data_IF_200961462651
#
_entry.id   IF_200961462651
#
_cell.length_a   1.000
_cell.length_b   1.000
_cell.length_c   1.000
_cell.angle_alpha   90.00
_cell.angle_beta   90.00
_cell.angle_gamma   90.00
#
_symmetry.space_group_name_H-M   'P 1'
#
loop_
_entity.id
_entity.type
_entity.pdbx_description
1 polymer ?
2 non-polymer ?
3 non-polymer ?
4 water ?
#
# COMPACT_ATOMS: atom_id res chain seq x y z
N UNK A 1 2.14 4.81 -5.99
CA UNK A 1 3.45 4.71 -6.65
C UNK A 1 3.35 4.69 -8.19
N UNK A 2 2.18 4.36 -8.75
CA UNK A 2 1.85 4.25 -10.18
C UNK A 2 0.32 4.33 -10.35
N UNK A 3 -0.24 4.26 -11.59
CA UNK A 3 -1.66 4.60 -11.85
C UNK A 3 -2.76 3.70 -11.23
N UNK A 4 -2.41 2.46 -10.88
CA UNK A 4 -3.31 1.56 -10.12
C UNK A 4 -3.47 2.09 -8.71
N UNK A 5 -2.37 2.50 -8.12
CA UNK A 5 -2.35 3.07 -6.75
C UNK A 5 -3.10 4.42 -6.74
N UNK A 6 -2.98 5.21 -7.80
CA UNK A 6 -3.73 6.48 -8.01
C UNK A 6 -5.26 6.25 -7.90
N UNK A 7 -5.78 5.31 -8.67
CA UNK A 7 -7.22 4.98 -8.65
C UNK A 7 -7.62 4.47 -7.24
N UNK A 8 -6.84 3.53 -6.68
CA UNK A 8 -7.09 2.99 -5.31
C UNK A 8 -7.18 4.12 -4.29
N UNK A 9 -6.21 5.04 -4.29
CA UNK A 9 -6.19 6.16 -3.34
C UNK A 9 -7.43 7.06 -3.52
N UNK A 10 -7.82 7.31 -4.76
CA UNK A 10 -9.00 8.18 -5.05
C UNK A 10 -10.26 7.56 -4.42
N UNK A 11 -10.37 6.23 -4.46
CA UNK A 11 -11.50 5.49 -3.84
C UNK A 11 -11.40 5.59 -2.33
N UNK A 12 -10.22 5.32 -1.77
CA UNK A 12 -10.07 5.31 -0.31
C UNK A 12 -10.38 6.68 0.27
N UNK A 13 -9.93 7.74 -0.40
CA UNK A 13 -9.95 9.11 0.21
C UNK A 13 -11.39 9.63 0.25
N UNK A 14 -12.32 9.11 -0.56
CA UNK A 14 -13.69 9.66 -0.62
C UNK A 14 -14.78 8.63 -0.31
N UNK A 15 -14.52 7.33 -0.53
CA UNK A 15 -15.59 6.30 -0.56
C UNK A 15 -15.36 5.23 0.50
N UNK A 16 -14.60 5.49 1.55
CA UNK A 16 -14.47 4.50 2.66
C UNK A 16 -14.72 5.16 4.00
N UNK A 17 -15.19 4.32 4.93
CA UNK A 17 -15.35 4.67 6.37
C UNK A 17 -14.76 3.50 7.13
N UNK A 18 -14.50 3.71 8.40
CA UNK A 18 -14.14 2.61 9.32
C UNK A 18 -15.44 2.15 9.99
N UNK A 19 -15.82 0.90 9.74
CA UNK A 19 -17.03 0.32 10.36
C UNK A 19 -16.61 -0.56 11.54
N UNK A 20 -17.33 -0.46 12.65
CA UNK A 20 -17.06 -1.30 13.84
C UNK A 20 -18.36 -2.00 14.24
N UNK A 21 -18.32 -3.35 14.28
CA UNK A 21 -19.42 -4.20 14.79
C UNK A 21 -18.85 -4.90 16.05
N UNK A 22 -19.63 -5.79 16.64
CA UNK A 22 -19.18 -6.63 17.79
C UNK A 22 -18.14 -7.66 17.33
N UNK A 23 -18.00 -7.86 16.01
CA UNK A 23 -17.07 -8.85 15.40
C UNK A 23 -15.76 -8.19 14.93
N UNK A 24 -15.58 -6.87 15.09
CA UNK A 24 -14.31 -6.20 14.79
C UNK A 24 -14.46 -4.86 14.07
N UNK A 25 -13.31 -4.34 13.65
CA UNK A 25 -13.20 -3.15 12.79
C UNK A 25 -12.97 -3.59 11.35
N UNK A 26 -13.70 -2.98 10.41
CA UNK A 26 -13.66 -3.33 8.97
C UNK A 26 -13.51 -2.05 8.13
N UNK A 27 -12.73 -2.17 7.05
CA UNK A 27 -12.80 -1.25 5.92
C UNK A 27 -14.25 -1.40 5.38
N UNK A 28 -14.93 -0.28 5.16
CA UNK A 28 -16.29 -0.31 4.57
C UNK A 28 -16.32 0.64 3.37
N UNK A 29 -16.71 0.08 2.23
CA UNK A 29 -16.85 0.84 0.96
C UNK A 29 -18.25 1.46 0.87
N UNK A 30 -18.31 2.79 0.75
CA UNK A 30 -19.55 3.48 0.40
C UNK A 30 -19.72 3.51 -1.12
N UNK A 31 -20.91 3.19 -1.61
CA UNK A 31 -21.13 3.01 -3.08
C UNK A 31 -21.92 4.18 -3.66
N UNK A 32 -23.00 4.60 -2.99
CA UNK A 32 -23.81 5.76 -3.44
C UNK A 32 -24.76 6.11 -2.30
N UNK A 33 -25.28 7.34 -2.31
CA UNK A 33 -26.27 7.81 -1.30
C UNK A 33 -25.73 7.39 0.09
N UNK A 34 -26.49 6.63 0.89
CA UNK A 34 -26.07 6.21 2.26
C UNK A 34 -25.85 4.70 2.25
N UNK A 35 -25.57 4.12 1.08
CA UNK A 35 -25.48 2.65 0.86
C UNK A 35 -24.00 2.28 0.82
N UNK A 36 -23.64 1.31 1.65
CA UNK A 36 -22.27 0.80 1.76
C UNK A 36 -22.30 -0.74 1.75
N UNK A 37 -21.12 -1.34 1.68
CA UNK A 37 -20.99 -2.82 1.73
C UNK A 37 -19.96 -3.20 2.79
N UNK A 38 -20.11 -4.42 3.26
CA UNK A 38 -19.22 -4.97 4.33
C UNK A 38 -19.30 -6.48 4.21
N UNK A 39 -18.25 -7.24 4.58
CA UNK A 39 -18.42 -8.71 4.58
C UNK A 39 -19.55 -9.16 5.51
N UNK A 40 -20.29 -10.20 5.08
CA UNK A 40 -21.44 -10.70 5.86
C UNK A 40 -20.98 -11.21 7.24
N UNK A 41 -19.77 -11.75 7.34
CA UNK A 41 -19.25 -12.21 8.66
C UNK A 41 -18.99 -11.06 9.66
N UNK A 42 -19.14 -9.79 9.27
CA UNK A 42 -19.14 -8.65 10.22
C UNK A 42 -20.38 -8.70 11.13
N UNK A 43 -21.45 -9.42 10.77
CA UNK A 43 -22.70 -9.58 11.55
C UNK A 43 -23.30 -8.21 11.92
N UNK A 44 -23.58 -7.40 10.90
CA UNK A 44 -24.16 -6.05 11.11
C UNK A 44 -25.49 -6.20 11.85
N UNK A 45 -25.72 -5.40 12.88
CA UNK A 45 -27.01 -5.37 13.59
C UNK A 45 -27.76 -4.09 13.38
N UNK A 46 -28.52 -3.66 14.38
CA UNK A 46 -29.44 -2.49 14.26
C UNK A 46 -28.62 -1.18 14.41
N UNK A 47 -27.47 -1.27 15.08
CA UNK A 47 -26.53 -0.15 15.36
C UNK A 47 -25.12 -0.58 14.93
N UNK A 48 -24.40 0.32 14.29
CA UNK A 48 -23.00 0.10 13.88
C UNK A 48 -22.21 1.39 14.23
N UNK A 49 -20.89 1.32 14.45
CA UNK A 49 -20.05 2.53 14.62
C UNK A 49 -19.43 2.85 13.25
N UNK A 50 -19.54 4.11 12.80
CA UNK A 50 -18.98 4.59 11.51
C UNK A 50 -17.99 5.71 11.89
N UNK A 51 -16.69 5.50 11.71
CA UNK A 51 -15.66 6.48 12.17
C UNK A 51 -15.94 6.86 13.64
N UNK A 52 -16.23 5.85 14.46
CA UNK A 52 -16.40 5.94 15.95
C UNK A 52 -17.66 6.71 16.36
N UNK A 53 -18.61 6.85 15.46
CA UNK A 53 -19.92 7.52 15.75
C UNK A 53 -21.04 6.47 15.67
N UNK A 54 -21.83 6.41 16.74
CA UNK A 54 -22.99 5.50 16.81
C UNK A 54 -24.00 5.84 15.72
N UNK A 55 -24.32 4.88 14.85
CA UNK A 55 -25.13 5.07 13.61
C UNK A 55 -26.22 3.99 13.52
N UNK A 56 -27.47 4.40 13.33
CA UNK A 56 -28.56 3.45 13.13
C UNK A 56 -28.41 2.83 11.75
N UNK A 57 -28.63 1.52 11.69
CA UNK A 57 -28.74 0.79 10.40
C UNK A 57 -30.20 0.81 9.93
N UNK A 58 -30.46 1.43 8.77
CA UNK A 58 -31.84 1.55 8.23
C UNK A 58 -32.21 0.26 7.52
N UNK A 59 -31.26 -0.47 6.94
CA UNK A 59 -31.50 -1.73 6.20
C UNK A 59 -30.17 -2.47 6.13
N UNK A 60 -30.21 -3.80 6.23
CA UNK A 60 -29.01 -4.65 6.02
C UNK A 60 -29.45 -5.92 5.26
N UNK A 61 -28.83 -6.23 4.14
CA UNK A 61 -29.25 -7.38 3.31
C UNK A 61 -28.01 -8.21 2.97
N UNK A 62 -27.99 -9.43 3.50
CA UNK A 62 -26.91 -10.41 3.25
C UNK A 62 -27.22 -11.08 1.91
N UNK A 63 -26.44 -10.77 0.88
CA UNK A 63 -26.76 -11.23 -0.49
C UNK A 63 -26.51 -12.73 -0.63
N UNK A 64 -27.33 -13.38 -1.46
CA UNK A 64 -27.19 -14.80 -1.84
C UNK A 64 -27.48 -14.88 -3.33
N UNK A 65 -26.85 -15.79 -4.06
CA UNK A 65 -27.22 -15.95 -5.49
C UNK A 65 -28.55 -16.70 -5.64
N UNK A 66 -28.96 -16.89 -6.89
CA UNK A 66 -30.32 -17.44 -7.13
C UNK A 66 -30.35 -18.96 -6.90
N UNK A 67 -29.20 -19.61 -6.70
CA UNK A 67 -29.10 -20.98 -6.09
C UNK A 67 -29.16 -20.92 -4.54
N UNK A 68 -29.37 -19.76 -3.92
CA UNK A 68 -29.49 -19.62 -2.45
C UNK A 68 -28.12 -20.00 -1.85
N UNK A 69 -27.03 -19.62 -2.52
CA UNK A 69 -25.65 -19.75 -2.01
C UNK A 69 -25.13 -18.39 -1.51
N UNK A 70 -24.49 -18.39 -0.35
CA UNK A 70 -23.82 -17.21 0.23
C UNK A 70 -22.96 -16.48 -0.83
N UNK A 71 -23.07 -15.14 -0.89
CA UNK A 71 -22.10 -14.28 -1.65
C UNK A 71 -21.13 -13.50 -0.74
N UNK A 72 -21.35 -13.50 0.57
CA UNK A 72 -20.47 -12.89 1.61
C UNK A 72 -20.50 -11.36 1.55
N UNK A 73 -21.43 -10.76 0.80
CA UNK A 73 -21.60 -9.28 0.71
C UNK A 73 -22.86 -8.94 1.51
N UNK A 74 -22.76 -8.04 2.47
CA UNK A 74 -23.94 -7.39 3.07
C UNK A 74 -24.01 -5.92 2.62
N UNK A 75 -25.16 -5.52 2.09
CA UNK A 75 -25.45 -4.13 1.66
C UNK A 75 -26.13 -3.47 2.86
N UNK A 76 -25.57 -2.37 3.31
CA UNK A 76 -26.05 -1.65 4.52
C UNK A 76 -26.51 -0.25 4.10
N UNK A 77 -27.71 0.15 4.52
CA UNK A 77 -28.10 1.57 4.37
C UNK A 77 -27.92 2.21 5.76
N UNK A 78 -27.16 3.29 5.83
CA UNK A 78 -26.75 3.93 7.08
C UNK A 78 -27.66 5.16 7.33
N UNK A 79 -28.07 5.37 8.58
CA UNK A 79 -28.74 6.65 8.98
C UNK A 79 -27.68 7.74 9.22
N UNK A 80 -27.04 8.17 8.15
CA UNK A 80 -25.93 9.13 8.15
C UNK A 80 -26.43 10.45 7.55
N UNK A 81 -25.82 11.57 7.93
CA UNK A 81 -26.25 12.92 7.51
C UNK A 81 -25.54 13.34 6.23
N UNK A 82 -24.85 12.43 5.56
CA UNK A 82 -24.01 12.79 4.41
C UNK A 82 -24.07 11.61 3.42
N UNK A 83 -24.11 11.91 2.13
CA UNK A 83 -24.03 10.89 1.05
C UNK A 83 -22.58 10.62 0.61
N UNK A 84 -22.37 9.41 0.10
CA UNK A 84 -21.13 9.04 -0.61
C UNK A 84 -21.18 9.57 -2.03
N UNK A 85 -20.02 9.90 -2.54
CA UNK A 85 -19.83 10.04 -4.00
C UNK A 85 -20.37 8.79 -4.69
N UNK A 86 -21.16 8.93 -5.73
CA UNK A 86 -21.70 7.79 -6.49
C UNK A 86 -20.58 7.19 -7.34
N UNK A 87 -20.16 5.96 -7.03
CA UNK A 87 -19.11 5.21 -7.78
C UNK A 87 -19.68 4.00 -8.50
N UNK A 88 -20.99 3.90 -8.65
CA UNK A 88 -21.59 2.71 -9.32
C UNK A 88 -21.08 2.53 -10.76
N UNK A 89 -20.71 3.60 -11.44
CA UNK A 89 -20.19 3.49 -12.82
C UNK A 89 -18.80 2.85 -12.88
N UNK A 90 -18.13 2.62 -11.75
CA UNK A 90 -16.83 1.88 -11.67
C UNK A 90 -16.99 0.40 -11.35
N UNK A 91 -18.23 -0.09 -11.20
CA UNK A 91 -18.51 -1.51 -10.87
C UNK A 91 -18.63 -2.28 -12.17
N UNK A 92 -18.00 -3.46 -12.23
CA UNK A 92 -18.16 -4.36 -13.37
C UNK A 92 -19.60 -4.84 -13.53
N UNK A 93 -19.97 -5.10 -14.78
CA UNK A 93 -21.31 -5.66 -15.04
C UNK A 93 -21.32 -7.20 -14.96
N UNK A 94 -20.19 -7.85 -15.23
CA UNK A 94 -20.15 -9.34 -15.31
C UNK A 94 -18.97 -9.90 -14.49
N UNK A 95 -19.03 -11.20 -14.22
CA UNK A 95 -17.96 -11.94 -13.54
C UNK A 95 -16.77 -11.95 -14.52
N UNK A 96 -15.56 -11.80 -14.02
CA UNK A 96 -14.37 -11.68 -14.88
C UNK A 96 -13.10 -11.94 -14.08
N UNK A 97 -12.02 -12.17 -14.80
CA UNK A 97 -10.63 -12.18 -14.29
C UNK A 97 -10.02 -10.79 -14.57
N UNK A 98 -8.98 -10.43 -13.82
CA UNK A 98 -8.35 -9.09 -13.92
C UNK A 98 -6.84 -9.19 -13.83
N UNK A 99 -6.15 -8.23 -14.44
CA UNK A 99 -4.69 -8.09 -14.14
C UNK A 99 -4.43 -6.92 -13.19
N UNK A 100 -3.35 -7.04 -12.43
CA UNK A 100 -2.65 -5.93 -11.77
C UNK A 100 -3.62 -5.18 -10.86
N UNK A 101 -4.18 -5.88 -9.90
CA UNK A 101 -5.14 -5.28 -8.92
C UNK A 101 -4.38 -4.78 -7.69
N UNK A 102 -5.02 -3.88 -6.95
CA UNK A 102 -4.53 -3.35 -5.64
C UNK A 102 -5.63 -3.65 -4.62
N UNK A 103 -5.22 -4.10 -3.45
CA UNK A 103 -6.08 -4.25 -2.25
C UNK A 103 -5.75 -3.11 -1.30
N UNK A 104 -6.75 -2.31 -0.92
CA UNK A 104 -6.58 -1.12 -0.07
C UNK A 104 -7.40 -1.25 1.22
N UNK A 105 -6.77 -0.95 2.37
CA UNK A 105 -7.35 -1.14 3.70
C UNK A 105 -7.16 0.15 4.47
N UNK A 106 -8.15 0.54 5.27
CA UNK A 106 -7.98 1.68 6.18
C UNK A 106 -8.72 1.37 7.49
N UNK A 107 -7.96 0.99 8.53
CA UNK A 107 -8.50 0.76 9.89
C UNK A 107 -7.53 1.39 10.89
N UNK A 108 -7.89 1.38 12.17
CA UNK A 108 -6.96 1.73 13.30
C UNK A 108 -5.67 0.86 13.28
N UNK A 109 -5.77 -0.42 13.00
CA UNK A 109 -4.63 -1.37 12.94
C UNK A 109 -3.79 -1.10 11.67
N UNK A 110 -4.45 -0.83 10.54
CA UNK A 110 -3.79 -0.73 9.21
C UNK A 110 -4.26 0.51 8.47
N UNK A 111 -3.81 1.73 8.86
CA UNK A 111 -4.14 2.95 8.16
C UNK A 111 -3.35 3.10 6.86
N UNK A 112 -4.03 3.60 5.81
CA UNK A 112 -3.36 4.00 4.55
C UNK A 112 -2.54 2.82 3.99
N UNK A 113 -3.10 1.62 4.05
CA UNK A 113 -2.45 0.39 3.56
C UNK A 113 -2.86 0.10 2.11
N UNK A 114 -1.90 -0.14 1.23
CA UNK A 114 -2.13 -0.48 -0.20
C UNK A 114 -1.24 -1.68 -0.56
N UNK A 115 -1.78 -2.68 -1.24
CA UNK A 115 -1.03 -3.95 -1.58
C UNK A 115 -1.22 -4.27 -3.04
N UNK A 116 -0.14 -4.32 -3.87
CA UNK A 116 -0.25 -4.79 -5.26
C UNK A 116 -0.33 -6.32 -5.20
N UNK A 117 -1.50 -6.86 -5.50
CA UNK A 117 -1.77 -8.32 -5.34
C UNK A 117 -1.58 -9.04 -6.67
N UNK A 118 -1.43 -8.34 -7.79
CA UNK A 118 -1.17 -8.93 -9.11
C UNK A 118 -2.43 -9.45 -9.74
N UNK A 119 -2.32 -10.58 -10.42
CA UNK A 119 -3.43 -11.18 -11.21
C UNK A 119 -4.55 -11.67 -10.29
N UNK A 120 -5.78 -11.40 -10.70
CA UNK A 120 -7.00 -11.81 -9.95
C UNK A 120 -7.80 -12.82 -10.81
N UNK A 121 -7.99 -14.02 -10.27
CA UNK A 121 -8.69 -15.14 -10.92
C UNK A 121 -10.17 -15.11 -10.50
N UNK A 122 -11.07 -15.31 -11.45
CA UNK A 122 -12.46 -15.72 -11.15
C UNK A 122 -12.40 -17.14 -10.63
N UNK A 123 -12.30 -17.29 -9.32
CA UNK A 123 -12.10 -18.58 -8.63
C UNK A 123 -13.43 -19.35 -8.58
N UNK A 124 -14.51 -18.64 -8.28
CA UNK A 124 -15.88 -19.17 -8.22
C UNK A 124 -16.24 -19.70 -6.86
N UNK A 125 -16.33 -21.02 -6.71
CA UNK A 125 -16.72 -21.66 -5.44
C UNK A 125 -15.56 -21.67 -4.44
N UNK A 126 -15.88 -21.32 -3.19
CA UNK A 126 -14.97 -21.42 -2.04
C UNK A 126 -15.78 -21.83 -0.83
N UNK A 127 -15.22 -22.80 -0.10
CA UNK A 127 -15.71 -23.10 1.27
C UNK A 127 -15.03 -22.13 2.23
N UNK A 128 -15.69 -21.02 2.50
CA UNK A 128 -15.15 -19.88 3.27
C UNK A 128 -15.56 -20.03 4.75
N UNK A 129 -14.61 -20.36 5.64
CA UNK A 129 -14.92 -20.60 7.06
C UNK A 129 -16.00 -21.67 7.25
N UNK A 130 -16.06 -22.69 6.40
CA UNK A 130 -17.12 -23.72 6.46
C UNK A 130 -18.39 -23.39 5.65
N UNK A 131 -18.50 -22.21 5.05
CA UNK A 131 -19.75 -21.77 4.37
C UNK A 131 -19.53 -21.82 2.86
N UNK A 132 -20.26 -22.66 2.10
CA UNK A 132 -20.17 -22.63 0.63
C UNK A 132 -20.45 -21.18 0.15
N UNK A 133 -19.56 -20.67 -0.68
CA UNK A 133 -19.62 -19.26 -1.15
C UNK A 133 -19.39 -19.23 -2.65
N UNK A 134 -20.10 -18.39 -3.40
CA UNK A 134 -19.92 -18.21 -4.85
C UNK A 134 -19.34 -16.83 -5.21
N UNK A 135 -18.95 -16.67 -6.48
CA UNK A 135 -18.42 -15.38 -7.03
C UNK A 135 -17.18 -14.89 -6.28
N UNK A 136 -16.30 -15.81 -5.94
CA UNK A 136 -15.02 -15.49 -5.27
C UNK A 136 -13.91 -15.19 -6.30
N UNK A 137 -13.20 -14.11 -6.04
CA UNK A 137 -11.96 -13.69 -6.73
C UNK A 137 -10.80 -14.15 -5.86
N UNK A 138 -9.72 -14.59 -6.51
CA UNK A 138 -8.51 -15.03 -5.77
C UNK A 138 -7.28 -14.29 -6.29
N UNK A 139 -6.40 -13.96 -5.34
CA UNK A 139 -5.08 -13.35 -5.61
C UNK A 139 -4.05 -14.08 -4.77
N UNK A 140 -2.84 -14.14 -5.30
CA UNK A 140 -1.74 -14.91 -4.67
C UNK A 140 -0.95 -13.93 -3.81
N UNK A 141 -1.57 -13.44 -2.74
CA UNK A 141 -0.90 -12.62 -1.70
C UNK A 141 -1.30 -13.15 -0.33
N UNK A 142 -0.33 -13.27 0.60
CA UNK A 142 -0.56 -13.66 1.99
C UNK A 142 -1.19 -12.55 2.86
N UNK A 143 -2.49 -12.35 2.60
CA UNK A 143 -3.39 -11.47 3.39
C UNK A 143 -3.54 -12.01 4.84
N UNK A 144 -3.98 -11.14 5.74
CA UNK A 144 -4.02 -11.40 7.21
C UNK A 144 -5.34 -10.85 7.75
N UNK A 145 -5.72 -11.38 8.92
CA UNK A 145 -6.75 -10.78 9.78
C UNK A 145 -6.47 -9.27 9.87
N UNK A 146 -7.54 -8.47 9.79
CA UNK A 146 -7.46 -7.01 9.74
C UNK A 146 -7.75 -6.43 8.36
N UNK A 147 -7.71 -7.24 7.29
CA UNK A 147 -7.83 -6.75 5.90
C UNK A 147 -9.26 -6.95 5.37
N UNK A 148 -10.16 -7.59 6.14
CA UNK A 148 -11.53 -7.88 5.65
C UNK A 148 -12.25 -6.55 5.41
N UNK A 149 -12.95 -6.48 4.26
CA UNK A 149 -13.62 -5.24 3.86
C UNK A 149 -12.72 -4.45 2.92
N UNK A 150 -11.43 -4.80 2.82
CA UNK A 150 -10.50 -4.05 1.98
C UNK A 150 -11.00 -4.03 0.56
N UNK A 151 -10.75 -2.92 -0.14
CA UNK A 151 -11.27 -2.71 -1.50
C UNK A 151 -10.28 -3.24 -2.51
N UNK A 152 -10.77 -4.04 -3.44
CA UNK A 152 -9.98 -4.53 -4.60
C UNK A 152 -10.33 -3.70 -5.83
N UNK A 153 -9.32 -3.09 -6.44
CA UNK A 153 -9.48 -2.21 -7.62
C UNK A 153 -8.49 -2.61 -8.72
N UNK A 154 -8.86 -2.29 -9.92
CA UNK A 154 -7.92 -2.04 -11.03
C UNK A 154 -8.02 -0.56 -11.41
N UNK A 155 -7.24 -0.11 -12.38
CA UNK A 155 -7.47 1.24 -12.99
C UNK A 155 -8.92 1.24 -13.50
N UNK A 156 -9.70 2.12 -12.94
CA UNK A 156 -11.04 2.45 -13.41
C UNK A 156 -12.07 1.46 -12.96
N UNK A 157 -11.74 0.37 -12.24
CA UNK A 157 -12.81 -0.54 -11.72
C UNK A 157 -12.63 -0.91 -10.23
N UNK A 158 -13.76 -0.90 -9.54
CA UNK A 158 -13.91 -1.41 -8.15
C UNK A 158 -14.52 -2.79 -8.28
N UNK A 159 -13.72 -3.86 -8.03
CA UNK A 159 -14.14 -5.22 -8.48
C UNK A 159 -14.55 -6.14 -7.30
N UNK A 160 -14.25 -5.79 -6.06
CA UNK A 160 -14.55 -6.72 -4.96
C UNK A 160 -14.16 -6.16 -3.60
N UNK A 161 -14.54 -6.90 -2.55
CA UNK A 161 -14.11 -6.60 -1.15
C UNK A 161 -13.52 -7.89 -0.56
N UNK A 162 -12.38 -7.72 0.12
CA UNK A 162 -11.61 -8.83 0.73
C UNK A 162 -12.45 -9.52 1.82
N UNK A 163 -12.55 -10.86 1.79
CA UNK A 163 -13.42 -11.61 2.76
C UNK A 163 -12.63 -12.75 3.43
N UNK A 164 -11.43 -13.07 2.97
CA UNK A 164 -10.67 -14.16 3.64
C UNK A 164 -9.34 -14.52 3.01
N UNK A 165 -8.67 -15.53 3.59
CA UNK A 165 -7.40 -16.02 3.03
C UNK A 165 -7.05 -17.37 3.63
N UNK A 166 -6.05 -18.04 3.06
CA UNK A 166 -5.60 -19.38 3.53
C UNK A 166 -4.12 -19.32 3.95
N UNK A 167 -3.57 -18.12 4.18
CA UNK A 167 -2.14 -17.96 4.52
C UNK A 167 -1.27 -17.68 3.30
N UNK A 168 -1.56 -18.25 2.13
CA UNK A 168 -0.81 -18.01 0.86
C UNK A 168 -1.62 -17.20 -0.18
N UNK A 169 -2.94 -17.39 -0.21
CA UNK A 169 -3.88 -16.70 -1.14
C UNK A 169 -4.87 -15.83 -0.34
N UNK A 170 -5.40 -14.81 -1.04
CA UNK A 170 -6.50 -13.98 -0.50
C UNK A 170 -7.71 -14.14 -1.39
N UNK A 171 -8.87 -13.88 -0.84
CA UNK A 171 -10.18 -14.08 -1.50
C UNK A 171 -11.04 -12.83 -1.30
N UNK A 172 -11.66 -12.40 -2.40
CA UNK A 172 -12.59 -11.27 -2.36
C UNK A 172 -13.95 -11.73 -2.90
N UNK A 173 -15.01 -11.13 -2.39
CA UNK A 173 -16.38 -11.27 -2.97
C UNK A 173 -16.52 -10.25 -4.09
N UNK A 174 -17.01 -10.69 -5.25
CA UNK A 174 -17.24 -9.76 -6.38
C UNK A 174 -18.22 -8.67 -5.99
N UNK A 175 -17.99 -7.48 -6.53
CA UNK A 175 -19.05 -6.44 -6.62
C UNK A 175 -19.51 -6.37 -8.09
N UNK A 176 -20.80 -6.37 -8.28
CA UNK A 176 -21.43 -6.28 -9.59
C UNK A 176 -22.39 -5.08 -9.58
N UNK A 177 -22.44 -4.38 -10.71
CA UNK A 177 -23.34 -3.22 -10.89
C UNK A 177 -24.79 -3.59 -10.51
N UNK A 178 -25.21 -4.81 -10.84
CA UNK A 178 -26.62 -5.27 -10.60
C UNK A 178 -27.00 -5.36 -9.12
N UNK A 179 -26.03 -5.36 -8.20
CA UNK A 179 -26.34 -5.39 -6.75
C UNK A 179 -26.93 -4.02 -6.30
N UNK A 180 -26.74 -2.94 -7.05
CA UNK A 180 -26.93 -1.52 -6.58
C UNK A 180 -27.81 -0.70 -7.53
N UNK A 181 -28.65 -1.38 -8.29
CA UNK A 181 -29.73 -0.75 -9.08
C UNK A 181 -30.83 -0.32 -8.08
N UNK A 182 -31.50 0.81 -8.34
CA UNK A 182 -32.52 1.43 -7.45
C UNK A 182 -33.67 2.05 -8.30
N UNK B 2 1.84 -5.05 12.65
CA UNK B 2 2.00 -4.96 14.16
C UNK B 2 2.60 -3.63 14.62
N UNK B 3 3.67 -3.67 15.47
CA UNK B 3 4.52 -2.49 15.68
C UNK B 3 5.31 -2.10 14.40
N UNK B 4 5.37 -2.98 13.41
CA UNK B 4 5.89 -2.70 12.05
C UNK B 4 5.25 -1.46 11.42
N UNK B 5 3.92 -1.35 11.46
CA UNK B 5 3.18 -0.15 10.92
C UNK B 5 3.45 1.08 11.77
N UNK B 6 3.48 0.99 13.11
CA UNK B 6 3.94 2.11 13.99
C UNK B 6 5.32 2.62 13.55
N UNK B 7 6.27 1.70 13.45
CA UNK B 7 7.67 2.02 13.14
C UNK B 7 7.73 2.74 11.76
N UNK B 8 7.09 2.19 10.74
CA UNK B 8 7.08 2.77 9.40
C UNK B 8 6.50 4.19 9.50
N UNK B 9 5.39 4.39 10.24
CA UNK B 9 4.78 5.75 10.36
C UNK B 9 5.72 6.73 11.08
N UNK B 10 6.43 6.27 12.13
CA UNK B 10 7.37 7.08 12.96
C UNK B 10 8.53 7.58 12.08
N UNK B 11 9.02 6.70 11.21
CA UNK B 11 10.10 7.09 10.26
C UNK B 11 9.56 8.04 9.18
N UNK B 12 8.37 7.75 8.64
CA UNK B 12 7.70 8.63 7.65
C UNK B 12 7.56 10.04 8.22
N UNK B 13 6.99 10.14 9.42
CA UNK B 13 6.56 11.44 10.01
C UNK B 13 7.75 12.38 10.19
N UNK B 14 8.87 11.88 10.72
CA UNK B 14 10.00 12.75 11.10
C UNK B 14 11.15 12.72 10.07
N UNK B 15 11.30 11.63 9.33
CA UNK B 15 12.52 11.41 8.52
C UNK B 15 12.27 11.34 7.00
N UNK B 16 11.06 11.55 6.50
CA UNK B 16 10.80 11.43 5.04
C UNK B 16 10.37 12.81 4.52
N UNK B 17 11.00 13.30 3.45
CA UNK B 17 10.62 14.55 2.74
C UNK B 17 10.37 14.24 1.27
N UNK B 18 9.74 15.19 0.57
CA UNK B 18 9.50 15.06 -0.90
C UNK B 18 10.66 15.79 -1.60
N UNK B 19 11.48 15.08 -2.36
CA UNK B 19 12.61 15.67 -3.10
C UNK B 19 12.19 15.79 -4.57
N UNK B 20 12.46 16.92 -5.22
CA UNK B 20 12.13 17.08 -6.65
C UNK B 20 13.42 17.51 -7.37
N UNK B 21 13.85 16.66 -8.29
CA UNK B 21 14.96 16.90 -9.23
C UNK B 21 14.38 17.26 -10.62
N UNK B 22 15.26 17.41 -11.60
CA UNK B 22 14.86 17.60 -13.02
C UNK B 22 13.94 16.44 -13.45
N UNK B 23 14.08 15.26 -12.85
CA UNK B 23 13.32 14.03 -13.26
C UNK B 23 11.93 13.95 -12.60
N UNK B 24 11.65 14.75 -11.60
CA UNK B 24 10.37 14.75 -10.88
C UNK B 24 10.54 14.41 -9.40
N UNK B 25 9.52 13.83 -8.78
CA UNK B 25 9.42 13.75 -7.30
C UNK B 25 9.86 12.35 -6.85
N UNK B 26 10.60 12.35 -5.74
CA UNK B 26 11.13 11.13 -5.13
C UNK B 26 10.89 11.20 -3.62
N UNK B 27 10.56 10.05 -3.02
CA UNK B 27 10.56 9.91 -1.56
C UNK B 27 12.02 9.95 -1.09
N UNK B 28 12.33 10.86 -0.20
CA UNK B 28 13.72 11.05 0.27
C UNK B 28 13.74 10.73 1.77
N UNK B 29 14.75 9.95 2.18
CA UNK B 29 14.99 9.67 3.60
C UNK B 29 16.10 10.58 4.14
N UNK B 30 15.77 11.38 5.15
CA UNK B 30 16.81 12.07 5.92
C UNK B 30 17.35 11.18 7.04
N UNK B 31 18.66 11.13 7.17
CA UNK B 31 19.34 10.11 8.03
C UNK B 31 19.88 10.76 9.32
N UNK B 32 20.52 11.90 9.21
CA UNK B 32 21.05 12.68 10.38
C UNK B 32 21.50 14.05 9.89
N UNK B 33 21.64 15.04 10.80
CA UNK B 33 22.15 16.38 10.39
C UNK B 33 21.42 16.83 9.10
N UNK B 34 22.15 17.23 8.06
CA UNK B 34 21.49 17.62 6.77
C UNK B 34 21.81 16.58 5.68
N UNK B 35 22.03 15.34 6.10
CA UNK B 35 22.40 14.20 5.22
C UNK B 35 21.17 13.38 4.92
N UNK B 36 20.90 13.15 3.63
CA UNK B 36 19.73 12.37 3.15
C UNK B 36 20.16 11.43 2.04
N UNK B 37 19.31 10.50 1.69
CA UNK B 37 19.57 9.53 0.58
C UNK B 37 18.41 9.53 -0.39
N UNK B 38 18.75 9.26 -1.66
CA UNK B 38 17.78 9.25 -2.79
C UNK B 38 18.38 8.26 -3.80
N UNK B 39 17.57 7.59 -4.63
CA UNK B 39 18.14 6.75 -5.70
C UNK B 39 19.02 7.54 -6.68
N UNK B 40 20.10 6.89 -7.13
CA UNK B 40 21.07 7.54 -8.05
C UNK B 40 20.35 7.96 -9.34
N UNK B 41 19.33 7.20 -9.78
CA UNK B 41 18.62 7.52 -11.04
C UNK B 41 17.83 8.82 -10.90
N UNK B 42 17.70 9.43 -9.71
CA UNK B 42 17.03 10.75 -9.55
C UNK B 42 17.84 11.89 -10.20
N UNK B 43 19.13 11.67 -10.46
CA UNK B 43 20.00 12.65 -11.17
C UNK B 43 20.01 13.99 -10.41
N UNK B 44 20.42 13.92 -9.17
CA UNK B 44 20.54 15.11 -8.31
C UNK B 44 21.57 16.08 -8.92
N UNK B 45 21.19 17.34 -8.93
CA UNK B 45 22.06 18.41 -9.46
C UNK B 45 22.56 19.30 -8.37
N UNK B 46 22.77 20.57 -8.72
CA UNK B 46 23.32 21.59 -7.81
C UNK B 46 22.21 22.09 -6.87
N UNK B 47 20.98 22.03 -7.33
CA UNK B 47 19.77 22.57 -6.63
C UNK B 47 18.74 21.44 -6.63
N UNK B 48 18.02 21.31 -5.53
CA UNK B 48 16.88 20.36 -5.38
C UNK B 48 15.74 21.08 -4.66
N UNK B 49 14.51 20.62 -4.88
CA UNK B 49 13.35 21.08 -4.07
C UNK B 49 13.09 20.08 -2.95
N UNK B 50 12.98 20.58 -1.74
CA UNK B 50 12.70 19.76 -0.52
C UNK B 50 11.36 20.28 0.04
N UNK B 51 10.29 19.51 -0.10
CA UNK B 51 8.93 19.96 0.28
C UNK B 51 8.63 21.30 -0.39
N UNK B 52 9.03 21.44 -1.65
CA UNK B 52 8.70 22.55 -2.57
C UNK B 52 9.57 23.78 -2.28
N UNK B 53 10.58 23.67 -1.41
CA UNK B 53 11.57 24.73 -1.11
C UNK B 53 12.85 24.51 -1.94
N UNK B 54 13.20 25.45 -2.81
CA UNK B 54 14.52 25.47 -3.52
C UNK B 54 15.66 25.36 -2.50
N UNK B 55 16.55 24.34 -2.63
CA UNK B 55 17.59 23.97 -1.62
C UNK B 55 18.91 23.66 -2.35
N UNK B 56 19.97 24.35 -1.98
CA UNK B 56 21.31 24.07 -2.56
C UNK B 56 21.70 22.68 -2.09
N UNK B 57 22.19 21.86 -3.01
CA UNK B 57 22.86 20.57 -2.65
C UNK B 57 24.37 20.85 -2.49
N UNK B 58 24.87 20.79 -1.27
CA UNK B 58 26.29 21.11 -0.98
C UNK B 58 27.20 19.99 -1.49
N UNK B 59 26.72 18.74 -1.48
CA UNK B 59 27.52 17.53 -1.80
C UNK B 59 26.55 16.45 -2.26
N UNK B 60 26.93 15.71 -3.32
CA UNK B 60 26.22 14.49 -3.77
C UNK B 60 27.27 13.42 -4.05
N UNK B 61 27.10 12.25 -3.45
CA UNK B 61 27.97 11.07 -3.66
C UNK B 61 27.13 9.91 -4.20
N UNK B 62 27.38 9.51 -5.44
CA UNK B 62 26.75 8.31 -6.05
C UNK B 62 27.55 7.08 -5.54
N UNK B 63 27.05 6.39 -4.53
CA UNK B 63 27.83 5.36 -3.81
C UNK B 63 28.19 4.17 -4.71
N UNK B 64 29.42 3.73 -4.52
CA UNK B 64 29.98 2.47 -5.10
C UNK B 64 30.70 1.70 -4.00
N UNK B 65 30.75 0.38 -4.12
CA UNK B 65 31.43 -0.45 -3.09
C UNK B 65 32.92 -0.60 -3.46
N UNK B 66 33.62 -1.40 -2.68
CA UNK B 66 35.10 -1.53 -2.84
C UNK B 66 35.47 -2.41 -4.04
N UNK B 67 34.50 -3.07 -4.68
CA UNK B 67 34.71 -3.72 -5.99
C UNK B 67 34.53 -2.67 -7.10
N UNK B 68 34.28 -1.40 -6.75
CA UNK B 68 34.00 -0.31 -7.72
C UNK B 68 32.71 -0.63 -8.49
N UNK B 69 31.70 -1.13 -7.79
CA UNK B 69 30.38 -1.45 -8.39
C UNK B 69 29.33 -0.50 -7.81
N UNK B 70 28.45 -0.04 -8.67
CA UNK B 70 27.28 0.81 -8.32
C UNK B 70 26.49 0.17 -7.18
N UNK B 71 26.03 1.03 -6.25
CA UNK B 71 25.03 0.66 -5.19
C UNK B 71 23.66 1.36 -5.41
N UNK B 72 23.55 2.30 -6.35
CA UNK B 72 22.29 2.99 -6.75
C UNK B 72 21.75 3.90 -5.62
N UNK B 73 22.57 4.23 -4.64
CA UNK B 73 22.22 5.21 -3.54
C UNK B 73 23.08 6.43 -3.78
N UNK B 74 22.48 7.60 -3.75
CA UNK B 74 23.19 8.87 -3.69
C UNK B 74 22.96 9.49 -2.30
N UNK B 75 24.07 9.80 -1.63
CA UNK B 75 24.06 10.52 -0.34
C UNK B 75 24.17 12.01 -0.65
N UNK B 76 23.25 12.82 -0.15
CA UNK B 76 23.28 14.30 -0.37
C UNK B 76 23.46 15.02 0.98
N UNK B 77 24.17 16.14 0.95
CA UNK B 77 24.31 17.11 2.07
C UNK B 77 23.57 18.38 1.64
N UNK B 78 22.52 18.74 2.37
CA UNK B 78 21.58 19.81 1.95
C UNK B 78 21.93 21.12 2.69
N UNK B 79 21.82 22.27 2.01
CA UNK B 79 21.89 23.62 2.63
C UNK B 79 20.50 24.01 3.18
N UNK B 80 20.16 23.55 4.39
CA UNK B 80 18.88 23.89 5.08
C UNK B 80 19.10 23.95 6.60
N UNK B 81 18.31 24.80 7.27
CA UNK B 81 18.45 25.04 8.73
C UNK B 81 18.03 23.78 9.50
N UNK B 82 16.95 23.13 9.08
CA UNK B 82 16.37 21.94 9.75
C UNK B 82 17.41 20.83 9.76
N UNK B 83 17.59 20.19 10.91
CA UNK B 83 18.39 18.97 11.05
C UNK B 83 17.43 17.77 11.12
N UNK B 84 17.77 16.66 10.48
CA UNK B 84 16.98 15.41 10.57
C UNK B 84 17.22 14.72 11.92
N UNK B 85 16.18 14.13 12.49
CA UNK B 85 16.26 13.19 13.64
C UNK B 85 17.23 12.06 13.28
N UNK B 86 18.30 11.88 14.07
CA UNK B 86 19.31 10.83 13.81
C UNK B 86 18.66 9.45 13.92
N UNK B 87 18.74 8.62 12.85
CA UNK B 87 18.19 7.26 12.77
C UNK B 87 19.30 6.26 12.42
N UNK B 88 20.55 6.68 12.54
CA UNK B 88 21.70 5.77 12.19
C UNK B 88 21.67 4.50 13.02
N UNK B 89 21.17 4.57 14.27
CA UNK B 89 21.05 3.38 15.15
C UNK B 89 20.04 2.36 14.64
N UNK B 90 19.18 2.71 13.66
CA UNK B 90 18.20 1.77 13.08
C UNK B 90 18.69 1.16 11.75
N UNK B 91 19.94 1.46 11.36
CA UNK B 91 20.49 0.94 10.07
C UNK B 91 21.19 -0.38 10.36
N UNK B 92 20.94 -1.41 9.55
CA UNK B 92 21.65 -2.69 9.67
C UNK B 92 23.17 -2.50 9.54
N UNK B 93 23.91 -3.30 10.31
CA UNK B 93 25.38 -3.33 10.23
C UNK B 93 25.83 -4.24 9.07
N UNK B 94 25.04 -5.28 8.77
CA UNK B 94 25.39 -6.34 7.79
C UNK B 94 24.26 -6.53 6.78
N UNK B 95 24.59 -7.12 5.63
CA UNK B 95 23.63 -7.61 4.62
C UNK B 95 22.78 -8.73 5.25
N UNK B 96 21.48 -8.76 4.95
CA UNK B 96 20.57 -9.75 5.58
C UNK B 96 19.27 -9.90 4.77
N UNK B 97 18.53 -10.97 5.07
CA UNK B 97 17.12 -11.21 4.63
C UNK B 97 16.21 -10.74 5.76
N UNK B 98 14.95 -10.44 5.44
CA UNK B 98 13.98 -9.86 6.39
C UNK B 98 12.57 -10.41 6.14
N UNK B 99 11.74 -10.34 7.19
CA UNK B 99 10.29 -10.65 7.10
C UNK B 99 9.48 -9.41 7.42
N UNK B 100 8.26 -9.38 6.92
CA UNK B 100 7.21 -8.44 7.38
C UNK B 100 7.66 -7.00 7.10
N UNK B 101 8.25 -6.74 5.92
CA UNK B 101 8.71 -5.38 5.58
C UNK B 101 7.54 -4.53 5.06
N UNK B 102 7.69 -3.22 5.22
CA UNK B 102 6.75 -2.17 4.75
C UNK B 102 7.55 -1.19 3.88
N UNK B 103 7.02 -0.88 2.72
CA UNK B 103 7.54 0.16 1.82
C UNK B 103 6.65 1.39 2.00
N UNK B 104 7.24 2.52 2.36
CA UNK B 104 6.52 3.78 2.67
C UNK B 104 6.86 4.86 1.63
N UNK B 105 5.82 5.26 0.89
CA UNK B 105 5.86 6.22 -0.25
C UNK B 105 5.36 7.57 0.24
N UNK B 106 6.04 8.63 -0.14
CA UNK B 106 5.62 9.99 0.21
C UNK B 106 5.97 10.94 -0.93
N UNK B 107 4.97 11.35 -1.72
CA UNK B 107 5.11 12.38 -2.79
C UNK B 107 3.88 13.28 -2.77
N UNK B 108 3.86 14.28 -3.65
CA UNK B 108 2.65 15.16 -3.75
C UNK B 108 1.46 14.33 -4.21
N UNK B 109 1.68 13.40 -5.12
CA UNK B 109 0.63 12.51 -5.70
C UNK B 109 0.20 11.43 -4.69
N UNK B 110 1.15 10.89 -3.89
CA UNK B 110 0.99 9.72 -3.00
C UNK B 110 1.45 10.12 -1.61
N UNK B 111 0.70 10.94 -0.87
CA UNK B 111 1.11 11.35 0.45
C UNK B 111 0.90 10.20 1.45
N UNK B 112 1.82 9.99 2.35
CA UNK B 112 1.55 8.97 3.43
C UNK B 112 0.90 7.64 2.91
N UNK B 113 1.53 6.88 1.99
CA UNK B 113 1.07 5.55 1.49
C UNK B 113 1.98 4.41 2.02
N UNK B 114 1.42 3.34 2.61
CA UNK B 114 2.16 2.21 3.23
C UNK B 114 1.85 0.93 2.45
N UNK B 115 2.90 0.27 1.93
CA UNK B 115 2.78 -0.96 1.09
C UNK B 115 3.47 -2.11 1.79
N UNK B 116 2.73 -3.03 2.44
CA UNK B 116 3.32 -4.18 3.10
C UNK B 116 3.84 -5.10 1.98
N UNK B 117 5.13 -5.27 1.90
CA UNK B 117 5.70 -6.08 0.78
C UNK B 117 6.03 -7.49 1.28
N UNK B 118 6.20 -7.63 2.62
CA UNK B 118 6.35 -8.94 3.29
C UNK B 118 7.78 -9.38 3.26
N UNK B 119 8.02 -10.54 2.65
CA UNK B 119 9.33 -11.20 2.70
C UNK B 119 10.32 -10.46 1.77
N UNK B 120 11.47 -10.16 2.33
CA UNK B 120 12.59 -9.45 1.64
C UNK B 120 13.83 -10.36 1.59
N UNK B 121 14.33 -10.61 0.38
CA UNK B 121 15.54 -11.43 0.15
C UNK B 121 16.78 -10.56 -0.10
N UNK B 122 17.93 -10.93 0.45
CA UNK B 122 19.26 -10.51 -0.02
C UNK B 122 19.49 -11.09 -1.42
N UNK B 123 19.15 -10.34 -2.43
CA UNK B 123 19.14 -10.77 -3.86
C UNK B 123 20.56 -10.65 -4.40
N UNK B 124 21.27 -9.57 -4.00
CA UNK B 124 22.66 -9.28 -4.31
C UNK B 124 22.81 -8.57 -5.64
N UNK B 125 23.30 -9.28 -6.66
CA UNK B 125 23.67 -8.69 -7.96
C UNK B 125 22.42 -8.45 -8.79
N UNK B 126 22.32 -7.27 -9.43
CA UNK B 126 21.27 -6.96 -10.41
C UNK B 126 21.86 -6.07 -11.51
N UNK B 127 21.54 -6.43 -12.75
CA UNK B 127 21.81 -5.52 -13.89
C UNK B 127 20.63 -4.55 -13.96
N UNK B 128 20.79 -3.35 -13.41
CA UNK B 128 19.71 -2.35 -13.29
C UNK B 128 19.84 -1.31 -14.40
N UNK B 129 18.96 -1.38 -15.41
CA UNK B 129 19.02 -0.47 -16.57
C UNK B 129 20.34 -0.54 -17.34
N UNK B 130 20.98 -1.70 -17.31
CA UNK B 130 22.28 -1.91 -17.98
C UNK B 130 23.48 -1.69 -17.08
N UNK B 131 23.27 -1.24 -15.84
CA UNK B 131 24.36 -0.99 -14.86
C UNK B 131 24.44 -2.13 -13.83
N UNK B 132 25.59 -2.83 -13.75
CA UNK B 132 25.83 -3.82 -12.72
C UNK B 132 25.74 -3.14 -11.33
N UNK B 133 24.89 -3.72 -10.48
CA UNK B 133 24.54 -3.17 -9.15
C UNK B 133 24.66 -4.26 -8.09
N UNK B 134 25.18 -3.85 -6.92
CA UNK B 134 25.31 -4.76 -5.74
C UNK B 134 24.30 -4.40 -4.64
N UNK B 135 24.21 -5.31 -3.66
CA UNK B 135 23.46 -5.15 -2.38
C UNK B 135 21.98 -4.81 -2.67
N UNK B 136 21.40 -5.51 -3.60
CA UNK B 136 19.95 -5.39 -3.89
C UNK B 136 19.16 -6.33 -2.97
N UNK B 137 18.12 -5.74 -2.37
CA UNK B 137 17.02 -6.46 -1.68
C UNK B 137 15.85 -6.66 -2.62
N UNK B 138 15.18 -7.82 -2.58
CA UNK B 138 14.09 -8.12 -3.51
C UNK B 138 12.85 -8.53 -2.70
N UNK B 139 11.70 -8.07 -3.16
CA UNK B 139 10.36 -8.44 -2.64
C UNK B 139 9.42 -8.60 -3.84
N UNK B 140 8.33 -9.37 -3.66
CA UNK B 140 7.29 -9.46 -4.69
C UNK B 140 6.70 -8.07 -4.88
N UNK B 141 6.41 -7.69 -6.11
CA UNK B 141 5.85 -6.35 -6.45
C UNK B 141 5.26 -6.46 -7.85
N UNK B 142 4.10 -7.14 -7.98
CA UNK B 142 3.55 -7.51 -9.30
C UNK B 142 2.76 -6.38 -9.97
N UNK B 143 3.43 -5.27 -10.22
CA UNK B 143 2.87 -3.99 -10.70
C UNK B 143 4.06 -3.26 -11.37
N UNK B 144 3.75 -2.39 -12.33
CA UNK B 144 4.77 -1.48 -12.90
C UNK B 144 4.58 -0.15 -12.14
N UNK B 145 5.39 0.05 -11.11
CA UNK B 145 5.49 1.29 -10.30
C UNK B 145 6.38 2.31 -11.01
N UNK B 146 6.15 3.60 -10.71
CA UNK B 146 6.97 4.72 -11.21
C UNK B 146 8.29 4.83 -10.46
N UNK B 147 8.99 5.92 -10.70
CA UNK B 147 10.37 6.15 -10.22
C UNK B 147 10.43 6.60 -8.75
N UNK B 148 9.33 7.06 -8.16
CA UNK B 148 9.36 7.88 -6.93
C UNK B 148 9.99 7.10 -5.75
N UNK B 149 9.92 5.77 -5.78
CA UNK B 149 10.47 4.92 -4.70
C UNK B 149 9.85 5.16 -3.32
N UNK B 150 10.63 4.89 -2.27
CA UNK B 150 10.08 4.80 -0.92
C UNK B 150 11.02 4.08 0.01
N UNK B 151 10.71 4.18 1.29
CA UNK B 151 11.61 3.69 2.36
C UNK B 151 11.14 2.31 2.79
N UNK B 152 12.06 1.35 2.90
CA UNK B 152 11.75 -0.05 3.34
C UNK B 152 12.19 -0.21 4.81
N UNK B 153 11.21 -0.58 5.64
CA UNK B 153 11.40 -0.81 7.10
C UNK B 153 10.94 -2.20 7.49
N UNK B 154 11.49 -2.69 8.60
CA UNK B 154 10.93 -3.82 9.38
C UNK B 154 10.68 -3.29 10.78
N UNK B 155 10.19 -4.10 11.70
CA UNK B 155 10.12 -3.63 13.10
C UNK B 155 11.58 -3.37 13.49
N UNK B 156 11.88 -2.15 13.85
CA UNK B 156 13.13 -1.73 14.46
C UNK B 156 14.25 -1.41 13.50
N UNK B 157 14.08 -1.58 12.18
CA UNK B 157 15.18 -1.34 11.23
C UNK B 157 14.72 -0.58 9.99
N UNK B 158 15.57 0.33 9.57
CA UNK B 158 15.44 1.00 8.24
C UNK B 158 16.42 0.30 7.28
N UNK B 159 15.91 -0.50 6.36
CA UNK B 159 16.77 -1.51 5.67
C UNK B 159 17.11 -1.10 4.23
N UNK B 160 16.38 -0.19 3.58
CA UNK B 160 16.68 0.09 2.17
C UNK B 160 15.77 1.17 1.63
N UNK B 161 16.08 1.60 0.40
CA UNK B 161 15.21 2.52 -0.38
C UNK B 161 14.94 1.85 -1.73
N UNK B 162 13.69 1.92 -2.18
CA UNK B 162 13.22 1.32 -3.44
C UNK B 162 13.89 1.98 -4.65
N UNK B 163 14.53 1.17 -5.51
CA UNK B 163 15.27 1.71 -6.69
C UNK B 163 14.77 1.20 -8.03
N UNK B 164 13.92 0.17 -8.09
CA UNK B 164 13.40 -0.32 -9.37
C UNK B 164 12.53 -1.55 -9.25
N UNK B 165 12.27 -2.16 -10.39
CA UNK B 165 11.47 -3.40 -10.42
C UNK B 165 11.27 -3.89 -11.84
N UNK B 166 10.77 -5.11 -12.01
CA UNK B 166 10.70 -5.78 -13.34
C UNK B 166 9.25 -6.18 -13.67
N UNK B 167 8.25 -5.62 -12.97
CA UNK B 167 6.80 -5.93 -13.12
C UNK B 167 6.32 -7.14 -12.28
N UNK B 168 7.23 -7.96 -11.78
CA UNK B 168 6.97 -9.11 -10.87
C UNK B 168 7.61 -8.84 -9.49
N UNK B 169 8.86 -8.33 -9.52
CA UNK B 169 9.65 -8.12 -8.30
C UNK B 169 9.99 -6.65 -8.18
N UNK B 170 10.16 -6.22 -6.95
CA UNK B 170 10.62 -4.90 -6.53
C UNK B 170 12.01 -5.01 -5.95
N UNK B 171 12.82 -3.97 -6.16
CA UNK B 171 14.26 -3.95 -5.78
C UNK B 171 14.53 -2.69 -4.99
N UNK B 172 15.22 -2.85 -3.88
CA UNK B 172 15.68 -1.81 -2.99
C UNK B 172 17.19 -1.92 -2.83
N UNK B 173 17.85 -0.79 -2.73
CA UNK B 173 19.27 -0.68 -2.35
C UNK B 173 19.37 -0.76 -0.83
N UNK B 174 20.26 -1.63 -0.33
CA UNK B 174 20.47 -1.75 1.12
C UNK B 174 20.99 -0.43 1.68
N UNK B 175 20.54 -0.09 2.90
CA UNK B 175 21.20 0.96 3.70
C UNK B 175 21.99 0.20 4.79
N UNK B 176 23.24 0.59 4.92
CA UNK B 176 24.17 0.01 5.94
C UNK B 176 24.68 1.13 6.81
N UNK B 177 24.91 0.79 8.08
CA UNK B 177 25.38 1.74 9.10
C UNK B 177 26.70 2.36 8.63
N UNK B 178 27.55 1.55 8.01
CA UNK B 178 28.91 2.00 7.60
C UNK B 178 28.86 3.08 6.52
N UNK B 179 27.72 3.32 5.84
CA UNK B 179 27.69 4.37 4.80
C UNK B 179 27.72 5.81 5.38
N UNK B 180 27.43 5.94 6.68
CA UNK B 180 27.13 7.22 7.36
C UNK B 180 28.04 7.42 8.58
N UNK B 181 28.97 6.52 8.82
CA UNK B 181 30.04 6.72 9.84
C UNK B 181 31.02 7.79 9.31
X LIG C 1 -7.58 -12.51 5.30
X LIG C 1 -7.33 -14.03 6.92
X LIG C 1 -6.46 -15.77 8.25
X LIG C 1 -7.37 -14.79 8.08
X LIG C 1 -9.07 -12.40 7.16
X LIG C 1 -8.06 -12.92 6.47
X LIG C 1 -6.39 -14.24 5.92
X LIG C 1 -6.52 -13.35 4.96
X LIG C 1 -5.49 -16.03 7.26
X LIG C 1 -5.45 -15.29 6.11
X LIG D 1 27.92 10.47 4.84
X LIG D 1 28.28 11.90 4.46
X LIG D 1 27.61 10.49 6.58
X LIG D 1 29.45 9.56 4.85
#
# INVERSE_FOLDING_TARGET
>A
MGPGFDFAQAIMKKNTVIARTEKGEFTMLGVYDRVAVIPTHASVGEIIYINDVETRVLDACALRDLTDTNLEITIVKLDRNQKFRDIRHFLPRCEDDYNDAVLSVHTSKFPNMYIPVGQVTNYGFLNLGGTPTHRILMYNFPTRAGQCGGVVTTTGKVIGIHVGGNGAQGFAAMLLHSYFTD
>B
MGPGFDFAQAIMKKNTVIARTEKGEFTMLGVYDRVAVIPTHASVGEIIYINDVETRVLDACALRDLTDTNLEITIVKLDRNQKFRDIRHFLPRCEDDYNDAVLSVHTSKFPNMYIPVGQVTNYGFLNLGGTPTHRILMYNFPTRAGQCGGVVTTTGKVIGIHVGGNGAQGFAAMLLHSYFTD
>C hetero
1 W3S N1 N3 C4 C5 N C C1 N2 C3 C2
>D hetero
1 DMS S O C1 C2
#
